data_IF_512293026851
#
_entry.id   IF_512293026851
#
_cell.length_a   1.000
_cell.length_b   1.000
_cell.length_c   1.000
_cell.angle_alpha   90.00
_cell.angle_beta   90.00
_cell.angle_gamma   90.00
#
_symmetry.space_group_name_H-M   'P 1'
#
loop_
_entity.id
_entity.type
_entity.pdbx_description
1 polymer ?
#
# COMPACT_ATOMS: atom_id res chain seq x y z
N UNK A 1 -13.57 -19.97 -4.55
CA UNK A 1 -13.20 -19.53 -5.75
C UNK A 1 -11.51 -19.43 -5.60
N UNK A 2 -10.27 -19.75 -7.02
CA UNK A 2 -9.19 -19.47 -6.56
C UNK A 2 -8.86 -18.26 -6.49
N UNK A 3 -7.88 -17.59 -5.31
CA UNK A 3 -7.05 -16.95 -5.02
C UNK A 3 -6.15 -15.72 -6.91
N UNK A 4 -7.00 -14.45 -6.82
CA UNK A 4 -5.92 -13.75 -7.85
C UNK A 4 -4.77 -13.76 -7.13
N UNK A 5 -3.52 -14.49 -7.89
CA UNK A 5 -1.84 -14.26 -7.37
C UNK A 5 -1.29 -13.67 -8.53
N UNK A 6 -0.08 -13.11 -7.94
CA UNK A 6 0.54 -12.38 -8.85
C UNK A 6 2.56 -12.56 -8.23
N UNK A 7 3.07 -13.33 -8.80
CA UNK A 7 4.56 -13.22 -8.66
C UNK A 7 5.26 -11.91 -9.08
N UNK A 8 6.05 -11.58 -8.10
CA UNK A 8 7.25 -10.19 -8.45
C UNK A 8 7.97 -10.27 -8.39
N UNK A 9 9.22 -10.35 -9.43
CA UNK A 9 10.65 -10.06 -9.60
C UNK A 9 10.78 -8.81 -8.98
N UNK A 10 11.86 -8.94 -8.20
CA UNK A 10 12.13 -7.69 -7.24
C UNK A 10 12.68 -6.70 -7.29
N UNK A 11 14.23 -7.57 -8.79
CA UNK A 11 14.49 -6.39 -9.25
C UNK A 11 13.54 -5.37 -10.63
N UNK A 12 12.48 -5.85 -10.84
CA UNK A 12 11.97 -5.27 -11.64
C UNK A 12 10.93 -4.57 -10.78
N UNK A 13 10.39 -5.12 -9.69
CA UNK A 13 9.79 -4.19 -9.09
C UNK A 13 10.77 -3.00 -8.26
N UNK A 14 11.98 -3.00 -8.28
CA UNK A 14 13.07 -1.92 -7.77
C UNK A 14 13.00 -1.03 -8.68
N UNK A 15 13.54 -1.74 -10.14
CA UNK A 15 13.22 -0.64 -11.13
C UNK A 15 11.91 0.23 -11.23
N UNK A 16 10.58 -0.46 -11.04
CA UNK A 16 9.11 0.10 -10.68
C UNK A 16 9.27 0.98 -9.95
N UNK A 17 9.72 1.20 -8.88
CA UNK A 17 9.87 1.81 -7.84
C UNK A 17 10.71 3.15 -8.04
N UNK A 18 11.94 2.99 -8.68
CA UNK A 18 12.34 3.96 -8.71
C UNK A 18 11.48 4.53 -9.84
N UNK A 19 11.55 4.01 -11.18
CA UNK A 19 10.48 5.32 -11.94
C UNK A 19 9.49 5.75 -11.81
N UNK A 20 8.99 5.35 -10.63
CA UNK A 20 7.92 6.12 -9.75
C UNK A 20 8.13 7.28 -9.00
N UNK A 21 9.30 7.13 -8.02
CA UNK A 21 9.87 7.84 -7.81
C UNK A 21 10.90 9.29 -8.54
N UNK A 22 11.12 9.01 -9.52
CA UNK A 22 11.55 9.92 -10.38
C UNK A 22 10.56 10.40 -11.59
N UNK A 23 9.62 10.24 -11.30
CA UNK A 23 8.14 10.99 -12.27
C UNK A 23 7.67 11.52 -11.15
N UNK A 24 7.70 11.30 -10.04
CA UNK A 24 7.46 12.05 -8.53
C UNK A 24 7.94 13.55 -8.56
N UNK A 25 9.15 13.12 -8.90
CA UNK A 25 10.67 14.25 -8.84
C UNK A 25 10.72 15.43 -9.58
N UNK A 26 10.39 14.89 -10.71
CA UNK A 26 10.36 15.89 -12.06
C UNK A 26 8.90 16.72 -12.02
N UNK A 27 7.89 15.96 -11.61
CA UNK A 27 6.78 16.82 -11.12
C UNK A 27 6.71 17.62 -10.35
N UNK A 28 7.47 17.36 -9.44
CA UNK A 28 7.66 18.72 -7.87
C UNK A 28 8.33 19.59 -8.44
N UNK A 29 9.69 19.08 -9.33
CA UNK A 29 10.32 20.25 -9.70
C UNK A 29 9.76 21.30 -10.68
N UNK A 30 9.17 20.60 -11.81
CA UNK A 30 8.26 21.01 -12.41
C UNK A 30 7.16 22.39 -11.53
N UNK A 31 6.62 22.19 -10.91
CA UNK A 31 5.80 22.66 -9.91
C UNK A 31 6.87 23.92 -9.56
N UNK A 32 8.36 23.93 -9.04
CA UNK A 32 9.03 24.51 -8.25
C UNK A 32 9.21 25.63 -9.11
N UNK A 33 9.51 25.72 -10.58
CA UNK A 33 9.84 26.29 -11.57
C UNK A 33 9.00 27.11 -12.28
N UNK A 34 7.56 26.71 -12.18
CA UNK A 34 6.42 27.43 -12.16
C UNK A 34 5.74 28.26 -11.30
N UNK A 35 6.09 28.17 -9.76
CA UNK A 35 6.09 29.05 -8.73
C UNK A 35 7.06 30.10 -8.69
N UNK A 36 8.46 30.03 -8.91
CA UNK A 36 9.27 31.09 -9.10
C UNK A 36 8.96 31.51 -10.42
N UNK A 37 8.70 31.49 -11.35
CA UNK A 37 8.25 32.01 -12.56
C UNK A 37 6.99 32.98 -12.57
N UNK A 38 6.09 32.41 -11.85
CA UNK A 38 4.81 33.42 -12.22
C UNK A 38 3.99 34.16 -10.30
N UNK A 39 4.72 33.90 -9.52
CA UNK A 39 4.73 35.02 -8.42
C UNK A 39 3.53 34.06 -7.81
N UNK A 40 2.70 33.51 -8.00
CA UNK A 40 1.85 33.40 -7.21
C UNK A 40 1.53 31.79 -6.72
N UNK A 41 0.50 31.58 -5.44
CA UNK A 41 0.63 30.24 -4.95
C UNK A 41 -0.55 30.05 -4.26
N UNK A 42 -1.57 29.54 -4.56
CA UNK A 42 -3.17 29.05 -3.66
C UNK A 42 -3.45 27.59 -3.76
N UNK A 43 -3.03 26.68 -4.87
CA UNK A 43 -3.91 25.65 -5.17
C UNK A 43 -2.83 24.42 -5.43
N UNK A 44 -1.89 24.74 -5.39
CA UNK A 44 -0.88 23.56 -5.49
C UNK A 44 -0.82 22.77 -4.40
N UNK A 45 -0.70 23.42 -3.14
CA UNK A 45 0.04 22.70 -1.73
C UNK A 45 -0.57 21.35 -1.13
N UNK A 46 -1.84 21.51 -1.36
CA UNK A 46 -2.30 19.85 -1.31
C UNK A 46 -2.04 19.16 -2.32
N UNK A 47 -1.90 18.95 -3.58
CA UNK A 47 -1.15 17.97 -4.51
C UNK A 47 0.20 17.74 -4.24
N UNK A 48 1.00 18.83 -3.62
CA UNK A 48 2.25 18.95 -3.62
C UNK A 48 2.56 17.76 -2.41
N UNK A 49 1.67 18.02 -1.28
CA UNK A 49 1.83 17.34 0.06
C UNK A 49 1.28 15.71 0.02
N UNK A 50 0.14 15.67 -0.93
CA UNK A 50 0.09 14.22 -1.17
C UNK A 50 1.07 13.12 -2.40
N UNK A 51 1.86 13.92 -3.00
CA UNK A 51 3.42 13.58 -4.07
C UNK A 51 4.31 13.55 -2.82
N UNK A 52 4.92 14.22 -1.82
CA UNK A 52 5.67 13.61 -0.73
C UNK A 52 5.15 12.92 0.21
N UNK A 53 3.84 12.62 0.48
CA UNK A 53 3.62 11.32 1.30
C UNK A 53 3.67 10.06 0.26
N UNK A 54 2.95 10.06 -1.59
CA UNK A 54 3.49 9.28 -1.86
C UNK A 54 5.09 8.81 -2.35
N UNK A 55 6.23 9.99 -2.69
CA UNK A 55 7.52 9.58 -2.61
C UNK A 55 7.69 9.00 -1.11
N UNK A 56 7.37 9.05 0.18
CA UNK A 56 7.83 8.64 1.25
C UNK A 56 7.34 7.41 1.42
N UNK A 57 6.08 7.04 1.16
CA UNK A 57 5.46 5.70 0.85
C UNK A 57 6.49 4.97 0.05
N UNK A 58 6.94 5.11 -1.33
CA UNK A 58 7.53 4.39 -2.29
C UNK A 58 8.95 4.46 -1.92
N UNK A 59 9.36 5.21 -1.53
CA UNK A 59 10.97 5.20 -0.50
C UNK A 59 11.09 4.36 0.54
N UNK A 60 10.14 4.40 1.39
CA UNK A 60 9.75 3.27 2.58
C UNK A 60 10.04 1.59 1.86
N UNK A 61 8.67 1.37 0.29
CA UNK A 61 8.92 0.29 0.03
C UNK A 61 10.51 0.04 -0.98
N UNK A 62 11.06 0.95 -1.47
CA UNK A 62 12.51 0.63 -1.81
C UNK A 62 13.35 -0.20 -1.30
N UNK A 63 13.46 0.64 0.14
CA UNK A 63 14.38 -0.08 0.93
C UNK A 63 14.29 -0.77 1.54
N UNK A 64 12.46 -1.50 1.65
CA UNK A 64 12.86 -2.82 1.66
C UNK A 64 12.59 -3.75 0.68
N UNK A 65 12.70 -3.38 -0.66
CA UNK A 65 12.62 -4.47 -1.69
C UNK A 65 14.45 -4.33 -1.95
N UNK A 66 15.18 -3.35 -1.94
CA UNK A 66 16.42 -3.56 -2.04
C UNK A 66 17.41 -4.21 -0.94
N UNK A 67 16.68 -4.04 0.98
CA UNK A 67 17.08 -5.57 1.96
C UNK A 67 16.54 -6.54 1.43
N UNK A 68 15.54 -6.77 0.45
CA UNK A 68 15.21 -8.32 -0.04
C UNK A 68 16.75 -8.70 -1.02
N UNK A 69 16.69 -8.22 -1.97
CA UNK A 69 17.59 -8.21 -3.16
C UNK A 69 18.96 -8.71 -2.53
N UNK A 70 19.12 -7.56 -1.56
CA UNK A 70 20.98 -7.61 -0.48
C UNK A 70 20.92 -7.77 0.63
N UNK A 71 20.25 -8.86 1.36
CA UNK A 71 20.04 -8.41 2.90
C UNK A 71 21.51 -8.76 3.84
N UNK A 72 21.77 -7.80 4.97
CA UNK A 72 23.01 -7.57 5.19
C UNK A 72 23.45 -8.79 5.64
N UNK A 73 25.15 -9.08 5.62
CA UNK A 73 25.65 -10.41 5.72
C UNK A 73 25.17 -11.01 7.39
N UNK A 74 24.78 -9.88 8.61
CA UNK A 74 24.39 -10.09 9.62
C UNK A 74 22.76 -10.62 9.54
N UNK A 75 21.96 -11.44 9.18
CA UNK A 75 20.57 -11.33 8.89
C UNK A 75 20.36 -12.86 8.83
N UNK A 76 21.52 -13.83 8.52
CA UNK A 76 21.31 -15.20 8.17
C UNK A 76 20.18 -15.30 7.00
N UNK A 77 19.89 -14.67 6.01
CA UNK A 77 18.78 -14.65 5.05
C UNK A 77 19.24 -14.54 3.99
N UNK A 78 18.55 -15.56 3.06
CA UNK A 78 19.43 -15.54 1.06
C UNK A 78 18.69 -14.41 0.87
N UNK A 79 19.56 -13.95 -0.28
CA UNK A 79 18.50 -12.81 -1.27
C UNK A 79 17.35 -13.35 -1.80
N UNK A 80 16.25 -12.40 -1.88
CA UNK A 80 15.31 -12.86 -2.16
C UNK A 80 14.83 -12.47 -3.42
N UNK A 81 14.83 -13.05 -4.77
CA UNK A 81 14.57 -12.41 -6.04
C UNK A 81 13.19 -12.57 -6.48
N UNK A 82 12.29 -13.49 -5.85
CA UNK A 82 10.85 -13.62 -5.96
C UNK A 82 10.04 -13.36 -5.05
N UNK A 83 8.69 -13.01 -4.96
CA UNK A 83 7.52 -13.50 -3.89
C UNK A 83 6.21 -13.95 -4.79
N UNK A 84 5.79 -14.67 -4.75
CA UNK A 84 4.40 -15.04 -5.13
C UNK A 84 3.13 -14.46 -4.07
N UNK A 85 2.40 -13.24 -4.11
CA UNK A 85 1.35 -12.83 -3.22
C UNK A 85 0.10 -13.02 -3.59
N UNK A 86 -0.95 -12.99 -3.01
CA UNK A 86 -2.46 -13.37 -3.37
C UNK A 86 -3.00 -12.24 -2.39
N UNK A 87 -4.64 -12.27 -3.16
CA UNK A 87 -5.52 -11.59 -2.91
C UNK A 87 -6.16 -12.63 -1.67
N UNK A 88 -6.07 -11.41 -0.54
CA UNK A 88 -7.13 -12.32 0.61
C UNK A 88 -8.44 -12.83 -0.10
N UNK A 89 -8.92 -14.00 0.19
CA UNK A 89 -10.44 -13.87 0.36
C UNK A 89 -10.97 -13.57 1.53
N UNK A 90 -12.65 -13.48 1.13
CA UNK A 90 -13.25 -13.48 2.45
C UNK A 90 -13.17 -14.11 3.69
N UNK A 91 -12.92 -15.71 3.57
CA UNK A 91 -12.16 -16.83 4.26
C UNK A 91 -11.22 -16.29 5.34
N UNK A 92 -10.53 -15.96 4.33
CA UNK A 92 -8.71 -15.75 4.70
C UNK A 92 -8.53 -14.53 5.31
N UNK A 93 -9.06 -13.54 5.15
CA UNK A 93 -9.58 -11.97 5.35
C UNK A 93 -9.93 -12.73 6.92
N UNK A 94 -11.03 -13.43 6.97
CA UNK A 94 -11.62 -13.67 8.35
C UNK A 94 -10.36 -14.13 9.19
N UNK A 95 -9.64 -15.10 8.88
CA UNK A 95 -8.47 -16.07 9.63
C UNK A 95 -7.80 -15.08 10.10
N UNK A 96 -7.23 -14.17 9.09
CA UNK A 96 -6.19 -12.97 9.39
C UNK A 96 -6.76 -12.09 10.59
N UNK A 97 -8.02 -11.73 10.27
CA UNK A 97 -8.55 -10.96 11.22
C UNK A 97 -8.42 -11.80 12.93
N UNK A 98 -9.12 -12.61 13.07
CA UNK A 98 -9.26 -13.30 14.26
C UNK A 98 -7.61 -13.75 14.84
N UNK A 99 -6.63 -13.90 13.94
CA UNK A 99 -5.48 -14.00 14.66
C UNK A 99 -4.99 -12.45 15.28
N UNK A 100 -5.42 -11.48 14.23
CA UNK A 100 -4.87 -10.45 14.53
C UNK A 100 -5.46 -9.88 15.92
N UNK A 101 -6.82 -9.81 16.16
CA UNK A 101 -7.24 -9.75 17.32
C UNK A 101 -6.33 -10.64 19.00
N UNK A 102 -6.87 -11.99 18.10
CA UNK A 102 -6.05 -12.62 19.41
C UNK A 102 -4.49 -11.92 19.54
N UNK A 103 -3.80 -11.62 18.58
CA UNK A 103 -2.67 -11.12 19.66
C UNK A 103 -3.06 -9.63 19.54
N UNK A 104 -3.80 -8.47 19.10
CA UNK A 104 -4.23 -7.31 20.16
C UNK A 104 -4.43 -8.09 21.21
N UNK A 105 -5.29 -8.68 21.68
CA UNK A 105 -5.60 -9.27 23.00
C UNK A 105 -4.62 -9.41 24.29
N UNK A 106 -3.73 -10.14 23.40
CA UNK A 106 -2.03 -10.91 24.42
C UNK A 106 -1.18 -9.94 24.44
N UNK A 107 -1.24 -8.45 23.66
CA UNK A 107 -0.34 -7.58 23.08
C UNK A 107 -0.73 -6.67 24.77
N UNK A 108 0.35 -6.63 25.75
CA UNK A 108 0.16 -5.79 26.90
C UNK A 108 0.79 -4.46 26.77
N UNK A 109 0.55 -4.13 25.78
CA UNK A 109 1.51 -2.21 25.08
C UNK A 109 -0.15 -1.71 24.59
N UNK A 110 0.23 -0.76 24.40
CA UNK A 110 -0.77 0.20 23.55
C UNK A 110 -0.90 -0.10 22.05
N UNK A 111 -1.89 -0.60 21.88
CA UNK A 111 -1.76 -1.04 20.01
C UNK A 111 -1.93 0.23 18.71
N UNK A 112 -2.19 1.57 19.62
CA UNK A 112 -2.11 2.49 18.26
C UNK A 112 -0.61 2.87 18.69
N UNK A 113 0.10 2.55 19.11
CA UNK A 113 1.59 2.26 18.72
C UNK A 113 1.93 1.96 17.56
N UNK A 114 3.56 2.37 17.22
CA UNK A 114 4.21 1.83 16.01
C UNK A 114 4.43 0.41 16.13
N UNK A 115 4.64 -0.31 17.40
CA UNK A 115 4.41 -1.59 17.33
C UNK A 115 3.33 -2.30 17.25
N UNK A 116 2.61 -1.81 17.58
CA UNK A 116 1.06 -2.47 17.26
C UNK A 116 0.60 -2.41 15.81
N UNK A 117 0.93 -1.49 14.94
CA UNK A 117 0.98 -1.23 13.59
C UNK A 117 1.58 -2.16 12.67
N UNK A 118 3.38 -2.27 13.50
CA UNK A 118 3.72 -2.77 12.83
C UNK A 118 3.39 -4.53 13.21
N UNK A 119 3.06 -4.68 13.83
CA UNK A 119 2.37 -6.31 14.31
C UNK A 119 0.81 -6.62 13.42
N UNK A 120 -0.13 -5.74 13.16
CA UNK A 120 -0.74 -5.91 12.18
C UNK A 120 -0.75 -5.78 10.85
N UNK A 121 0.37 -5.23 10.37
CA UNK A 121 1.20 -5.06 9.32
C UNK A 121 1.67 -6.49 8.85
N UNK A 122 2.62 -6.90 9.70
CA UNK A 122 3.43 -8.45 9.70
C UNK A 122 1.84 -8.93 9.32
N UNK A 123 1.21 -9.66 10.54
CA UNK A 123 0.06 -10.61 10.13
C UNK A 123 -0.40 -10.45 8.96
N UNK A 124 -1.20 -9.02 8.28
CA UNK A 124 -1.66 -8.83 7.10
C UNK A 124 -0.67 -9.55 5.91
N UNK A 125 0.32 -9.29 5.49
CA UNK A 125 1.83 -9.88 5.42
C UNK A 125 1.90 -11.03 5.15
N UNK A 126 1.75 -11.72 6.25
CA UNK A 126 1.90 -13.08 6.11
C UNK A 126 0.62 -13.97 5.53
N UNK A 127 -0.92 -13.26 5.67
CA UNK A 127 -1.67 -13.87 4.89
C UNK A 127 -1.84 -14.01 3.27
N UNK A 128 -0.69 -12.59 2.88
CA UNK A 128 -0.71 -12.32 1.45
C UNK A 128 -0.13 -13.36 0.87
N UNK A 129 1.36 -13.58 1.31
CA UNK A 129 2.13 -14.40 0.83
C UNK A 129 1.96 -16.03 0.30
N UNK A 130 1.70 -16.04 -0.71
CA UNK A 130 1.23 -17.41 -1.17
C UNK A 130 2.50 -18.50 -1.04
N UNK A 131 3.92 -17.97 -1.67
CA UNK A 131 5.13 -18.36 -2.23
C UNK A 131 6.15 -17.89 -1.96
N UNK A 132 7.19 -17.97 -1.39
CA UNK A 132 8.45 -16.82 -1.21
C UNK A 132 9.38 -18.21 -0.53
N UNK A 133 10.91 -17.94 -0.82
CA UNK A 133 11.60 -18.90 -0.70
C UNK A 133 12.38 -18.75 0.78
N UNK A 134 12.13 -17.75 1.45
CA UNK A 134 12.27 -18.08 3.20
C UNK A 134 11.24 -18.76 3.87
N UNK A 135 10.10 -18.88 3.07
CA UNK A 135 9.00 -20.17 3.82
C UNK A 135 8.48 -21.41 3.00
N UNK A 136 9.65 -22.56 3.80
CA UNK A 136 9.46 -24.04 3.87
C UNK A 136 8.41 -24.49 3.36
N UNK A 137 8.34 -25.02 2.65
CA UNK A 137 6.55 -26.48 2.21
C UNK A 137 5.60 -26.62 3.08
N UNK A 138 6.86 -26.59 4.43
CA UNK A 138 6.32 -27.26 5.18
C UNK A 138 5.56 -26.21 6.34
N UNK A 139 5.82 -25.25 6.57
CA UNK A 139 5.89 -23.81 6.90
C UNK A 139 4.18 -23.17 6.41
N UNK A 140 4.64 -23.58 4.61
CA UNK A 140 3.71 -22.71 3.65
C UNK A 140 2.44 -23.26 3.79
N UNK A 141 2.24 -24.87 4.32
CA UNK A 141 0.66 -25.11 4.33
C UNK A 141 0.73 -25.39 5.88
N UNK A 142 1.23 -24.61 6.95
CA UNK A 142 1.09 -24.83 8.25
C UNK A 142 -0.38 -23.83 8.59
N UNK A 143 -0.18 -23.05 9.80
CA UNK A 143 -1.38 -21.86 10.02
C UNK A 143 -0.75 -20.88 10.03
N UNK A 144 -1.59 -20.24 10.42
CA UNK A 144 -1.28 -18.48 10.65
C UNK A 144 -0.21 -18.17 11.44
N UNK A 145 0.12 -19.03 12.55
CA UNK A 145 0.52 -18.69 13.69
C UNK A 145 1.94 -18.79 13.24
N UNK A 146 2.59 -20.12 12.75
CA UNK A 146 3.93 -20.54 12.25
C UNK A 146 4.28 -19.95 11.41
N UNK A 147 3.20 -19.13 10.11
CA UNK A 147 3.67 -18.68 9.32
C UNK A 147 4.26 -17.23 9.48
N UNK A 148 3.41 -16.27 10.55
CA UNK A 148 3.70 -15.17 11.49
C UNK A 148 4.96 -14.98 12.22
N UNK A 149 5.52 -16.26 12.47
CA UNK A 149 6.35 -16.37 13.18
C UNK A 149 8.19 -16.46 11.87
N UNK A 150 7.81 -17.00 11.27
CA UNK A 150 8.77 -17.25 10.16
C UNK A 150 8.65 -16.05 9.33
N UNK A 151 8.02 -15.00 9.33
CA UNK A 151 7.79 -13.38 8.44
C UNK A 151 8.60 -12.55 9.95
N UNK A 152 7.74 -12.58 11.02
CA UNK A 152 8.70 -11.83 12.29
C UNK A 152 10.01 -11.70 12.27
N UNK A 153 10.29 -12.87 11.99
CA UNK A 153 11.89 -13.12 12.96
C UNK A 153 12.71 -13.00 11.53
N UNK A 154 12.67 -13.33 10.40
CA UNK A 154 13.52 -13.67 9.30
C UNK A 154 13.33 -12.18 8.33
N UNK A 155 12.29 -11.41 8.47
CA UNK A 155 12.15 -10.28 7.36
C UNK A 155 12.38 -8.98 8.47
N UNK A 156 13.09 -8.14 7.14
CA UNK A 156 13.08 -6.48 7.61
C UNK A 156 11.56 -5.59 7.37
N UNK A 157 11.45 -4.94 8.71
CA UNK A 157 10.26 -4.50 8.62
C UNK A 157 9.50 -3.73 7.55
N UNK A 158 10.49 -3.07 7.03
CA UNK A 158 10.61 -2.35 5.43
C UNK A 158 10.26 -3.08 4.51
N UNK A 159 10.77 -4.61 4.39
CA UNK A 159 10.30 -5.55 3.37
C UNK A 159 8.69 -6.06 3.43
N UNK A 160 8.55 -5.86 4.97
CA UNK A 160 7.24 -6.83 5.39
C UNK A 160 6.10 -5.87 4.85
N UNK A 161 6.51 -4.09 4.75
CA UNK A 161 5.75 -3.05 4.37
C UNK A 161 5.46 -3.32 2.75
N UNK A 162 6.48 -3.79 2.20
CA UNK A 162 6.21 -3.77 0.73
C UNK A 162 5.59 -5.08 0.83
N UNK A 163 5.15 -6.16 1.34
CA UNK A 163 4.58 -7.26 0.96
C UNK A 163 3.07 -6.73 1.75
N UNK A 164 3.34 -6.07 2.48
CA UNK A 164 1.17 -5.78 2.80
C UNK A 164 0.50 -4.80 1.85
N UNK A 165 1.42 -4.05 1.15
CA UNK A 165 1.37 -2.86 0.45
C UNK A 165 0.75 -3.74 -1.09
N UNK A 166 1.59 -4.36 -1.54
CA UNK A 166 1.25 -5.20 -2.42
C UNK A 166 0.61 -6.50 -2.36
N UNK A 167 -0.18 -6.83 -1.09
CA UNK A 167 -0.99 -7.96 -0.62
C UNK A 167 -2.32 -7.13 -0.57
N UNK A 168 -2.08 -6.08 -0.28
CA UNK A 168 -3.71 -5.09 -0.03
C UNK A 168 -3.97 -4.64 -1.39
N UNK A 169 -2.82 -4.14 -2.26
CA UNK A 169 -3.38 -4.10 -3.87
C UNK A 169 -4.18 -4.83 -4.50
N UNK A 170 -3.54 -6.15 -4.28
CA UNK A 170 -4.35 -7.40 -5.17
C UNK A 170 -5.84 -7.69 -4.35
N UNK A 171 -5.78 -7.40 -2.91
CA UNK A 171 -7.35 -8.04 -2.07
C UNK A 171 -8.14 -6.23 -2.16
N UNK A 172 -8.27 -5.64 -2.44
CA UNK A 172 -8.35 -4.31 -2.57
C UNK A 172 -9.08 -4.50 -4.16
N UNK A 173 -10.49 -4.77 -4.63
CA UNK A 173 -11.20 -4.53 -6.15
C UNK A 173 -10.75 -3.26 -5.97
N UNK A 174 -10.53 -2.75 -7.57
CA UNK A 174 -10.52 -1.63 -8.42
C UNK A 174 -11.57 -1.27 -8.26
N UNK A 175 -12.20 -0.45 -7.78
CA UNK A 175 -13.30 0.27 -7.82
C UNK A 175 -12.94 1.13 -8.07
N UNK A 176 -13.52 1.49 -10.15
CA UNK A 176 -13.35 2.92 -10.86
C UNK A 176 -14.50 3.78 -9.98
N UNK A 177 -14.41 4.19 -9.09
CA UNK A 177 -14.78 5.27 -7.81
C UNK A 177 -15.72 6.23 -8.82
N UNK A 178 -16.85 5.87 -10.21
CA UNK A 178 -17.30 7.04 -10.31
C UNK A 178 -18.70 7.15 -9.58
N UNK A 179 -19.03 6.00 -8.42
CA UNK A 179 -20.14 6.13 -7.36
C UNK A 179 -20.38 7.73 -6.55
N UNK A 180 -18.99 8.01 -6.05
CA UNK A 180 -19.07 9.26 -5.55
C UNK A 180 -19.19 10.63 -6.24
N UNK A 181 -18.06 10.40 -7.65
CA UNK A 181 -18.02 11.58 -8.46
C UNK A 181 -19.80 11.70 -8.68
N UNK A 182 -20.09 10.90 -9.22
CA UNK A 182 -21.63 10.84 -9.85
C UNK A 182 -22.61 11.03 -8.53
N UNK A 183 -22.72 10.83 -7.51
CA UNK A 183 -23.29 11.66 -6.60
C UNK A 183 -23.53 13.08 -6.25
N UNK A 184 -21.97 13.80 -6.13
CA UNK A 184 -21.51 14.70 -6.59
C UNK A 184 -22.30 15.72 -7.27
N UNK A 185 -21.86 14.80 -8.51
CA UNK A 185 -22.59 15.80 -10.11
C UNK A 185 -24.22 16.03 -9.69
N UNK A 186 -24.75 14.89 -9.38
CA UNK A 186 -26.49 14.58 -9.28
C UNK A 186 -27.05 16.05 -7.96
N UNK A 187 -26.15 15.99 -7.10
CA UNK A 187 -26.31 17.01 -5.55
C UNK A 187 -26.00 18.04 -6.44
N UNK A 188 -25.22 18.47 -7.59
CA UNK A 188 -24.98 20.31 -7.94
C UNK A 188 -25.85 20.47 -8.77
N UNK A 189 -26.75 19.25 -9.66
CA UNK A 189 -27.75 19.30 -9.93
C UNK A 189 -29.17 20.17 -9.67
N UNK A 190 -29.11 19.20 -8.37
CA UNK A 190 -30.73 19.13 -7.57
C UNK A 190 -30.11 20.88 -6.65
N UNK A 191 -29.78 21.19 -6.73
CA UNK A 191 -29.26 22.36 -5.82
C UNK A 191 -29.08 23.44 -6.80
N UNK A 192 -29.00 23.34 -7.98
CA UNK A 192 -29.53 24.70 -8.98
C UNK A 192 -30.76 25.29 -8.63
N UNK A 193 -30.79 26.82 -8.12
CA UNK A 193 -32.21 27.08 -8.42
C UNK A 193 -32.53 27.67 -9.65
N UNK A 194 -34.07 27.47 -10.00
CA UNK A 194 -35.22 27.48 -10.87
C UNK A 194 -35.17 29.00 -11.54
N UNK A 195 -34.21 28.39 -12.74
CA UNK A 195 -34.41 29.76 -13.75
C UNK A 195 -34.96 30.43 -13.88
N UNK A 196 -35.57 31.93 -13.41
CA UNK A 196 -36.62 32.86 -13.58
C UNK A 196 -36.29 33.17 -15.23
N UNK A 197 -37.24 33.47 -15.59
CA UNK A 197 -37.12 33.71 -17.19
C UNK A 197 -37.76 34.97 -16.94
N UNK A 198 -36.31 35.85 -17.43
CA UNK A 198 -36.38 37.35 -18.02
C UNK A 198 -37.73 37.69 -18.44
N UNK A 199 -38.29 38.86 -18.11
CA UNK A 199 -39.19 39.35 -18.96
C UNK A 199 -39.10 40.43 -19.85
N UNK A 200 -39.49 40.28 -21.19
CA UNK A 200 -39.14 40.62 -22.78
C UNK A 200 -39.46 42.23 -22.37
N UNK A 201 -38.86 43.42 -22.11
CA UNK A 201 -39.57 44.29 -21.89
C UNK A 201 -39.18 44.62 -23.99
N UNK A 202 -40.45 44.94 -24.10
CA UNK A 202 -40.97 46.27 -25.56
C UNK A 202 -41.44 47.55 -24.98
#
# INVERSE_FOLDING_TARGET
MPRTTKTFDLEEEKRRLNEELDKLADQEAEDIRAEQAEGETPTGKFRRQERREEAQRLEQMLVGVEWALDPDNEDDVDPIDEVTLGALNAAEYGLVSDYMTKRVDEFQGPTENARGEQMRRTIFATGAIIEAPFIDDDIRNSNIEEKYKAVATKLAPQFVYWIEQRGDELTTPEVEGNGFAKRVAEKREETAPPSTPSPKHS
#
